data_IF_742684038761
#
_entry.id   IF_742684038761
#
_cell.length_a   1.000
_cell.length_b   1.000
_cell.length_c   1.000
_cell.angle_alpha   90.00
_cell.angle_beta   90.00
_cell.angle_gamma   90.00
#
_symmetry.space_group_name_H-M   'P 1'
#
loop_
_entity.id
_entity.type
_entity.pdbx_description
1 polymer ?
#
# COMPACT_ATOMS: atom_id res chain seq x y z
N UNK A 1 1.67 5.17 4.04
CA UNK A 1 1.32 4.63 5.67
C UNK A 1 0.25 3.48 5.91
N UNK A 2 0.27 2.60 6.61
CA UNK A 2 -0.92 1.57 7.35
C UNK A 2 -0.94 2.20 8.96
N UNK A 3 -2.36 2.30 9.39
CA UNK A 3 -2.05 2.44 10.62
C UNK A 3 -3.67 2.11 11.10
N UNK A 4 -3.83 1.27 12.16
CA UNK A 4 -5.22 1.16 13.23
C UNK A 4 -6.01 2.24 13.75
N UNK A 5 -6.86 2.67 13.24
CA UNK A 5 -7.55 4.06 14.55
C UNK A 5 -8.09 3.12 15.28
N UNK A 6 -8.51 4.00 17.18
CA UNK A 6 -8.72 3.30 17.99
C UNK A 6 -9.76 2.10 18.17
N UNK A 7 -10.72 2.79 16.53
CA UNK A 7 -11.66 1.47 16.44
C UNK A 7 -11.56 0.19 15.60
N UNK A 8 -10.21 0.26 15.50
CA UNK A 8 -9.83 -1.20 14.69
C UNK A 8 -9.65 -1.06 13.22
N UNK A 9 -10.40 0.37 12.95
CA UNK A 9 -10.44 0.54 11.15
C UNK A 9 -8.82 1.14 10.70
N UNK A 10 -8.71 0.15 9.68
CA UNK A 10 -7.51 -0.06 8.72
C UNK A 10 -7.06 1.34 7.98
N UNK A 11 -6.57 2.22 8.23
CA UNK A 11 -6.18 3.56 7.52
C UNK A 11 -4.61 3.28 6.62
N UNK A 12 -4.74 4.08 5.19
CA UNK A 12 -4.14 4.49 4.86
C UNK A 12 -4.15 6.01 4.21
N UNK A 13 -2.45 6.55 4.14
CA UNK A 13 -2.05 7.82 4.65
C UNK A 13 -1.08 8.20 3.57
N UNK A 14 -0.94 8.48 2.32
CA UNK A 14 0.56 9.25 1.94
C UNK A 14 0.29 10.18 1.24
N UNK A 15 1.66 10.57 1.28
CA UNK A 15 2.28 12.28 0.91
C UNK A 15 2.76 11.91 -0.63
N UNK A 16 2.57 12.47 -1.71
CA UNK A 16 2.92 12.47 -2.89
C UNK A 16 4.32 13.10 -3.32
N UNK A 17 4.90 13.79 -2.83
CA UNK A 17 6.18 14.50 -1.95
C UNK A 17 6.12 14.33 -1.02
N UNK A 18 7.75 14.22 -0.34
CA UNK A 18 8.52 14.41 0.51
C UNK A 18 8.00 15.16 1.83
N UNK A 19 6.93 15.31 2.56
CA UNK A 19 6.27 15.99 3.59
C UNK A 19 6.74 15.62 5.04
N UNK A 20 6.73 16.25 6.35
CA UNK A 20 6.92 15.09 7.57
C UNK A 20 5.08 14.90 7.63
N UNK A 21 5.32 13.84 8.03
CA UNK A 21 3.91 13.09 8.91
C UNK A 21 3.18 13.53 9.48
N UNK A 22 3.51 14.80 10.03
CA UNK A 22 3.01 15.19 10.99
C UNK A 22 1.99 16.29 9.75
N UNK A 23 2.29 16.07 8.62
CA UNK A 23 1.17 17.22 7.80
C UNK A 23 0.03 16.91 7.07
N UNK A 24 -0.84 17.11 6.82
CA UNK A 24 -1.81 16.60 6.14
C UNK A 24 -1.92 15.29 5.32
N UNK A 25 -2.08 14.57 4.87
CA UNK A 25 -1.73 13.89 3.59
C UNK A 25 -2.70 13.94 2.69
N UNK A 26 -1.27 13.79 1.20
CA UNK A 26 -2.31 13.87 0.16
C UNK A 26 -3.82 12.67 -0.34
N UNK A 27 -3.39 11.49 0.48
CA UNK A 27 -4.27 10.77 0.08
C UNK A 27 -4.51 10.03 1.54
N UNK A 28 -5.93 9.95 1.79
CA UNK A 28 -6.38 9.41 3.00
C UNK A 28 -7.84 8.56 2.83
N UNK A 29 -7.36 7.28 3.07
CA UNK A 29 -8.22 6.35 2.73
C UNK A 29 -8.49 5.68 4.49
N UNK A 30 -9.83 4.76 4.77
CA UNK A 30 -10.27 4.49 6.00
C UNK A 30 -11.05 3.32 5.38
N UNK A 31 -10.92 2.03 5.74
CA UNK A 31 -11.71 0.89 5.99
C UNK A 31 -10.92 -0.08 4.67
N UNK A 32 -10.00 -0.38 5.39
CA UNK A 32 -8.91 -0.79 4.34
C UNK A 32 -9.62 -2.29 4.94
N UNK A 33 -9.02 -3.68 4.16
CA UNK A 33 -8.59 -4.76 4.84
C UNK A 33 -7.32 -5.24 4.41
N UNK A 34 -7.38 -6.53 5.73
CA UNK A 34 -5.77 -7.29 5.30
C UNK A 34 -6.40 -8.35 5.22
N UNK A 35 -4.85 -9.04 4.30
CA UNK A 35 -5.10 -10.19 3.96
C UNK A 35 -3.35 -11.09 3.89
N UNK A 36 -3.22 -12.13 4.88
CA UNK A 36 -2.17 -12.48 4.11
C UNK A 36 -2.07 -13.57 2.87
N UNK A 37 -0.77 -13.12 2.25
CA UNK A 37 -1.10 -14.02 0.62
C UNK A 37 0.38 -14.84 0.43
N UNK A 38 0.32 -15.43 -0.22
CA UNK A 38 1.89 -16.33 -0.83
C UNK A 38 1.78 -17.06 -0.40
N UNK A 39 3.41 -17.77 -0.56
CA UNK A 39 3.82 -19.28 -0.05
C UNK A 39 5.12 -19.16 0.45
N UNK A 40 5.39 -19.50 1.62
CA UNK A 40 7.33 -19.25 2.10
C UNK A 40 8.11 -19.02 0.70
N UNK A 41 9.06 -18.74 0.28
CA UNK A 41 9.22 -17.14 0.98
C UNK A 41 8.63 -16.02 0.69
N UNK A 42 8.00 -16.19 -0.17
CA UNK A 42 6.73 -14.93 -1.23
C UNK A 42 5.61 -14.95 0.03
N UNK A 43 5.53 -15.11 1.34
CA UNK A 43 4.87 -14.47 1.92
C UNK A 43 4.60 -12.88 2.42
N UNK A 44 3.69 -12.39 1.92
CA UNK A 44 3.16 -10.68 2.45
C UNK A 44 1.52 -10.71 3.07
N UNK A 45 1.61 -9.39 3.70
CA UNK A 45 0.58 -9.17 4.17
C UNK A 45 0.14 -7.31 3.20
N UNK A 46 -1.13 -8.10 2.25
CA UNK A 46 -1.89 -6.85 1.93
C UNK A 46 -2.84 -6.14 2.38
N UNK A 47 -3.11 -5.14 2.37
CA UNK A 47 -3.74 -4.16 2.69
C UNK A 47 -5.07 -3.43 1.43
N UNK A 48 -5.91 -3.35 1.06
CA UNK A 48 -6.45 -3.40 0.15
C UNK A 48 -7.18 -2.45 0.46
N UNK A 49 -7.45 -0.89 0.02
CA UNK A 49 -8.32 0.02 -0.02
C UNK A 49 -9.01 0.51 -1.25
N UNK A 50 -10.63 1.23 -1.29
CA UNK A 50 -10.93 1.76 -2.44
C UNK A 50 -11.53 2.51 -2.09
N UNK A 51 -11.31 3.90 -3.08
CA UNK A 51 -11.93 5.07 -3.34
C UNK A 51 -12.86 5.30 -5.18
N UNK A 52 -14.25 5.00 -5.01
CA UNK A 52 -14.75 4.76 -6.19
C UNK A 52 -14.44 3.92 -7.15
N UNK A 53 -13.78 3.73 -8.35
CA UNK A 53 -12.79 3.03 -9.15
C UNK A 53 -11.77 2.70 -9.03
N UNK A 54 -11.00 3.02 -8.10
CA UNK A 54 -9.54 3.31 -7.46
C UNK A 54 -9.66 2.40 -6.65
N UNK A 55 -8.81 1.36 -6.88
CA UNK A 55 -8.25 0.31 -5.42
C UNK A 55 -6.59 0.72 -5.00
N UNK A 56 -6.30 0.41 -4.26
CA UNK A 56 -4.57 0.37 -3.60
C UNK A 56 -4.56 -0.43 -2.97
N UNK A 57 -3.28 -1.48 -3.50
CA UNK A 57 -3.01 -2.75 -2.57
C UNK A 57 -1.69 -2.49 -1.86
N UNK A 58 -1.26 -2.15 -0.49
CA UNK A 58 -0.33 -1.75 0.02
C UNK A 58 0.38 -3.60 0.32
N UNK A 59 1.28 -3.65 -0.19
CA UNK A 59 2.18 -4.96 0.39
C UNK A 59 3.59 -4.74 1.39
N UNK A 60 3.36 -5.20 2.70
CA UNK A 60 4.57 -5.33 3.34
C UNK A 60 5.85 -5.84 2.76
N UNK A 61 6.05 -6.09 1.32
CA UNK A 61 7.10 -6.90 1.02
C UNK A 61 7.11 -6.61 -0.54
N UNK A 62 8.62 -6.49 -0.74
CA UNK A 62 8.83 -6.20 -1.95
C UNK A 62 9.34 -7.20 -2.90
N UNK A 63 9.86 -8.29 -1.76
CA UNK A 63 10.40 -9.77 -2.19
C UNK A 63 9.19 -10.81 -3.38
N UNK A 64 9.64 -11.16 -4.61
CA UNK A 64 8.80 -11.83 -5.00
C UNK A 64 8.34 -11.01 -5.74
N UNK A 65 8.07 -9.44 -6.08
CA UNK A 65 7.16 -8.69 -6.93
C UNK A 65 7.56 -8.66 -8.01
N UNK A 66 6.82 -8.54 -9.53
CA UNK A 66 7.30 -7.72 -10.27
C UNK A 66 7.72 -6.83 -10.69
N UNK A 67 8.46 -6.20 -11.73
CA UNK A 67 9.07 -5.27 -12.08
C UNK A 67 10.16 -4.36 -11.10
N UNK A 68 10.70 -5.61 -11.02
CA UNK A 68 12.46 -5.24 -10.49
C UNK A 68 12.55 -4.60 -9.31
N UNK A 69 12.03 -5.06 -7.87
CA UNK A 69 12.16 -4.03 -6.75
C UNK A 69 13.50 -2.90 -6.46
N UNK A 70 13.87 -2.00 -6.25
CA UNK A 70 14.65 -1.52 -5.75
C UNK A 70 15.63 -2.15 -5.16
N UNK A 71 17.02 -2.17 -4.63
CA UNK A 71 17.63 -3.04 -3.52
C UNK A 71 16.71 -2.67 -2.02
N UNK A 72 16.58 -1.66 -1.91
CA UNK A 72 16.33 -1.09 -0.43
C UNK A 72 14.77 -1.18 -0.46
N UNK A 73 13.80 -1.38 -1.02
CA UNK A 73 12.10 -1.50 -1.50
C UNK A 73 11.81 -2.53 -0.30
N UNK A 74 10.83 -2.26 0.42
CA UNK A 74 10.92 -2.90 1.86
C UNK A 74 8.61 -3.36 1.48
N UNK A 75 8.02 -3.06 0.73
CA UNK A 75 6.80 -3.12 -0.09
C UNK A 75 6.61 -2.49 -1.35
N UNK A 76 5.42 -2.51 -1.58
CA UNK A 76 5.02 -1.86 -2.68
C UNK A 76 3.77 -0.92 -2.57
N UNK A 77 3.49 -0.25 -3.33
CA UNK A 77 1.78 0.45 -3.65
C UNK A 77 1.19 0.11 -4.85
N UNK A 78 0.55 -0.43 -5.09
CA UNK A 78 -0.03 -1.15 -6.49
C UNK A 78 -1.73 -0.28 -6.64
N UNK A 79 -1.68 0.36 -7.59
CA UNK A 79 -3.13 1.57 -8.30
C UNK A 79 -3.49 1.12 -8.88
N UNK A 80 -4.66 0.52 -9.26
CA UNK A 80 -5.63 -0.11 -10.40
C UNK A 80 -7.14 0.78 -10.49
N UNK A 81 -7.02 1.17 -11.53
CA UNK A 81 -8.84 2.16 -12.37
C UNK A 81 -9.06 1.14 -12.93
N UNK A 82 -10.25 0.81 -12.58
CA UNK A 82 -11.50 0.34 -13.34
C UNK A 82 -10.93 -1.02 -13.20
N UNK A 83 -10.07 -1.68 -12.07
CA UNK A 83 -9.71 -2.67 -12.14
C UNK A 83 -8.65 -3.22 -13.33
N UNK A 84 -7.95 -2.12 -13.80
CA UNK A 84 -6.85 -1.82 -15.00
C UNK A 84 -5.95 -1.43 -13.65
N UNK A 85 -4.39 -2.22 -13.68
CA UNK A 85 -3.09 -1.64 -13.12
C UNK A 85 -2.96 0.00 -14.33
N UNK A 86 -2.59 1.07 -13.12
CA UNK A 86 -2.49 2.64 -13.17
C UNK A 86 -1.12 2.50 -13.17
N UNK A 87 -0.61 2.54 -11.96
CA UNK A 87 1.28 2.63 -11.54
C UNK A 87 1.10 1.97 -10.40
N UNK A 88 2.61 1.50 -9.87
CA UNK A 88 3.33 1.03 -8.89
C UNK A 88 4.10 1.87 -8.57
N UNK A 89 4.36 2.12 -6.67
CA UNK A 89 5.26 2.38 -5.93
C UNK A 89 6.04 1.94 -5.31
N UNK A 90 7.38 1.83 -5.14
CA UNK A 90 8.34 1.27 -4.34
C UNK A 90 8.36 1.59 -2.48
N UNK A 91 7.97 1.11 -1.86
CA UNK A 91 8.23 1.58 -0.35
C UNK A 91 9.94 1.34 0.31
N UNK A 92 10.74 2.81 0.32
CA UNK A 92 11.70 2.74 0.28
C UNK A 92 11.73 3.36 1.48
N UNK A 93 12.76 2.82 2.87
CA UNK A 93 12.99 3.28 3.83
C UNK A 93 14.19 4.23 3.82
#
# INVERSE_FOLDING_TARGET
>A
MIDRAANGTLNYRAWNKPHSVDRKPDVELHGGTEETVGTDPCVNTDWTFKRGNVEYVVADNARCSEGKPPRNANGMVVVSINKEFAARYWCIK
#
